data_IF_056782682559
#
_entry.id   IF_056782682559
#
_cell.length_a   1.000
_cell.length_b   1.000
_cell.length_c   1.000
_cell.angle_alpha   90.00
_cell.angle_beta   90.00
_cell.angle_gamma   90.00
#
_symmetry.space_group_name_H-M   'P 1'
#
loop_
_entity.id
_entity.type
_entity.pdbx_description
1 polymer ?
#
# COMPACT_ATOMS: atom_id res chain seq x y z
N UNK A 1 6.25 -3.84 -16.31
CA UNK A 1 6.31 -2.98 -15.74
C UNK A 1 6.86 -3.43 -13.86
N UNK A 2 6.71 -2.01 -13.98
CA UNK A 2 7.68 -2.43 -12.67
C UNK A 2 7.34 -2.36 -11.37
N UNK A 3 7.75 -2.99 -10.21
CA UNK A 3 7.86 -2.88 -9.22
C UNK A 3 8.63 -2.10 -8.69
N UNK A 4 8.24 -1.53 -7.14
CA UNK A 4 9.07 -0.74 -6.66
C UNK A 4 9.82 -1.02 -5.45
N UNK A 5 10.85 -0.64 -5.04
CA UNK A 5 11.54 -1.43 -3.88
C UNK A 5 10.61 -1.48 -2.68
N UNK A 6 10.57 -2.18 -1.94
CA UNK A 6 9.54 -2.54 -0.93
C UNK A 6 10.39 -3.54 0.25
N UNK A 7 9.99 -3.24 1.38
CA UNK A 7 10.52 -4.58 2.55
C UNK A 7 9.54 -4.14 3.40
N UNK A 8 9.63 -5.33 3.99
CA UNK A 8 9.03 -6.14 5.69
C UNK A 8 9.81 -5.55 6.73
N UNK A 9 9.42 -5.43 7.79
CA UNK A 9 10.38 -6.03 8.81
C UNK A 9 11.17 -7.42 8.96
N UNK A 10 10.16 -8.36 8.82
CA UNK A 10 10.64 -9.58 8.76
C UNK A 10 11.64 -9.80 7.45
N UNK A 11 11.32 -9.17 6.44
CA UNK A 11 12.33 -9.57 5.38
C UNK A 11 13.60 -8.85 5.62
N UNK A 12 13.65 -7.85 6.34
CA UNK A 12 15.45 -7.23 6.39
C UNK A 12 16.02 -8.38 7.69
N UNK A 13 14.96 -8.80 8.47
CA UNK A 13 15.78 -9.68 9.32
C UNK A 13 16.30 -11.36 8.83
N UNK A 14 15.31 -11.78 7.59
CA UNK A 14 15.50 -12.85 6.92
C UNK A 14 16.13 -12.95 5.67
N UNK A 15 15.85 -12.00 5.36
CA UNK A 15 16.44 -11.95 3.75
C UNK A 15 15.95 -12.60 2.90
N UNK A 16 14.08 -12.24 2.80
CA UNK A 16 13.07 -13.22 2.50
C UNK A 16 12.71 -12.95 1.33
N UNK A 17 12.89 -13.63 0.35
CA UNK A 17 11.85 -12.98 -0.86
C UNK A 17 10.82 -12.54 -1.17
N UNK A 18 10.32 -11.25 -0.99
CA UNK A 18 8.89 -11.04 -1.40
C UNK A 18 8.09 -11.87 -2.26
N UNK A 19 6.79 -12.55 -1.71
CA UNK A 19 6.39 -13.14 -2.44
C UNK A 19 6.03 -12.27 -3.94
N UNK A 20 5.54 -13.08 -5.08
CA UNK A 20 5.64 -12.60 -6.37
C UNK A 20 3.83 -12.51 -6.51
N UNK A 21 2.82 -11.59 -6.81
CA UNK A 21 1.81 -11.60 -7.53
C UNK A 21 1.83 -11.44 -8.73
N UNK A 22 0.37 -11.99 -9.21
CA UNK A 22 -0.43 -12.50 -8.65
C UNK A 22 -0.49 -14.02 -9.27
N UNK A 23 0.79 -14.42 -9.27
CA UNK A 23 0.40 -15.40 -10.55
C UNK A 23 0.61 -16.87 -9.51
N UNK A 24 0.91 -17.78 -8.51
CA UNK A 24 0.53 -18.65 -8.63
C UNK A 24 -0.57 -18.39 -7.46
N UNK A 25 -1.03 -17.31 -7.33
CA UNK A 25 -1.79 -17.29 -6.00
C UNK A 25 -3.16 -17.45 -5.75
N UNK A 26 -3.56 -18.94 -6.29
CA UNK A 26 -5.14 -19.22 -6.27
C UNK A 26 -5.24 -20.33 -4.60
N UNK A 27 -5.07 -19.92 -3.98
CA UNK A 27 -5.77 -20.69 -2.75
C UNK A 27 -6.57 -19.66 -2.02
N UNK A 28 -7.32 -20.00 -0.74
CA UNK A 28 -8.16 -19.55 -0.51
C UNK A 28 -8.12 -18.23 0.17
N UNK A 29 -6.61 -18.22 0.67
CA UNK A 29 -6.38 -16.98 1.32
C UNK A 29 -6.21 -16.10 0.36
N UNK A 30 -6.11 -15.46 -0.88
CA UNK A 30 -5.96 -14.98 -1.38
C UNK A 30 -7.78 -14.11 -1.45
N UNK A 31 -8.50 -14.62 -1.13
CA UNK A 31 -10.30 -14.14 -0.77
C UNK A 31 -10.10 -13.18 0.54
N UNK A 32 -9.32 -13.84 1.74
CA UNK A 32 -9.45 -12.73 2.78
C UNK A 32 -8.75 -11.68 2.80
N UNK A 33 -9.08 -10.77 3.68
CA UNK A 33 -8.79 -9.42 3.80
C UNK A 33 -7.27 -9.41 4.37
N UNK A 34 -6.55 -8.47 4.45
CA UNK A 34 -5.31 -8.22 4.65
C UNK A 34 -5.24 -6.60 4.80
N UNK A 35 -4.55 -6.67 6.09
CA UNK A 35 -4.00 -5.35 6.26
C UNK A 35 -2.96 -4.71 6.50
N UNK A 36 -2.12 -3.96 5.36
CA UNK A 36 -1.06 -3.45 5.48
C UNK A 36 -0.48 -2.19 6.20
N UNK A 37 0.28 -1.48 6.81
CA UNK A 37 1.12 -0.81 7.83
C UNK A 37 1.96 -0.23 6.49
N UNK A 38 1.99 0.91 5.80
CA UNK A 38 2.65 1.40 4.52
C UNK A 38 3.48 2.85 4.54
N UNK A 39 4.63 2.82 4.85
CA UNK A 39 5.50 4.30 4.73
C UNK A 39 6.28 4.64 3.55
N UNK A 40 5.56 5.46 2.63
CA UNK A 40 6.26 5.34 1.40
C UNK A 40 6.91 6.72 1.70
N UNK A 41 8.34 6.42 0.99
CA UNK A 41 9.66 7.19 0.67
C UNK A 41 9.79 7.81 -1.11
N UNK A 42 9.85 9.45 -0.85
CA UNK A 42 10.20 9.57 -2.16
C UNK A 42 9.20 11.27 -2.13
N UNK A 43 9.35 11.26 -3.28
CA UNK A 43 8.52 12.80 -3.70
C UNK A 43 7.21 12.33 -3.70
N UNK A 44 6.26 11.75 -2.77
CA UNK A 44 5.38 11.78 -2.13
C UNK A 44 4.10 12.84 -1.04
N UNK A 45 4.87 13.78 -1.25
CA UNK A 45 4.28 15.06 -0.49
C UNK A 45 3.79 16.41 -1.40
N UNK A 46 2.63 16.71 -1.42
CA UNK A 46 3.07 18.17 -2.03
C UNK A 46 2.72 17.91 -4.08
N UNK A 47 2.11 16.42 -4.00
CA UNK A 47 1.96 15.70 -5.48
C UNK A 47 0.79 15.15 -5.58
N UNK A 48 -0.27 15.09 -4.32
CA UNK A 48 -1.88 14.49 -4.50
C UNK A 48 -1.37 13.45 -4.18
N UNK A 49 -0.84 12.84 -3.85
CA UNK A 49 -0.43 11.21 -3.34
C UNK A 49 -2.04 10.91 -2.36
N UNK A 50 -2.19 11.69 -1.21
CA UNK A 50 -3.30 11.21 -0.52
C UNK A 50 -4.36 11.19 -1.49
N UNK A 51 -4.63 12.00 -2.18
CA UNK A 51 -6.22 11.89 -2.61
C UNK A 51 -6.23 11.49 -3.75
N UNK A 52 -5.39 11.02 -4.37
CA UNK A 52 -4.97 9.71 -5.35
C UNK A 52 -5.33 8.38 -4.94
N UNK A 53 -4.10 8.26 -3.88
CA UNK A 53 -4.72 6.75 -2.70
C UNK A 53 -6.04 6.77 -2.36
N UNK A 54 -6.92 7.99 -2.06
CA UNK A 54 -7.94 7.51 -1.66
C UNK A 54 -9.11 7.23 -2.49
N UNK A 55 -9.03 8.20 -3.79
CA UNK A 55 -10.00 8.05 -5.12
C UNK A 55 -9.59 6.54 -5.53
N UNK A 56 -8.54 5.72 -5.61
CA UNK A 56 -8.07 4.53 -5.80
C UNK A 56 -8.81 3.56 -5.17
N UNK A 57 -8.55 3.79 -4.10
CA UNK A 57 -8.76 2.39 -2.76
C UNK A 57 -10.30 2.53 -2.76
N UNK A 58 -11.22 3.61 -2.61
CA UNK A 58 -12.21 3.46 -2.89
C UNK A 58 -13.39 2.86 -4.09
N UNK A 59 -12.29 2.70 -4.84
CA UNK A 59 -12.49 2.55 -6.73
C UNK A 59 -12.79 0.90 -6.12
N UNK A 60 -12.01 0.41 -6.00
CA UNK A 60 -11.47 -0.89 -5.34
C UNK A 60 -11.96 -1.66 -4.21
N UNK A 61 -12.79 -0.90 -3.59
CA UNK A 61 -13.63 -1.05 -1.76
C UNK A 61 -12.47 -1.50 -1.07
N UNK A 62 -11.21 -0.73 -1.00
CA UNK A 62 -10.49 -1.03 0.37
C UNK A 62 -10.85 0.41 1.31
N UNK A 63 -10.39 -0.24 2.01
CA UNK A 63 -10.63 0.69 3.11
C UNK A 63 -9.41 1.18 3.89
N UNK A 64 -9.24 1.98 4.71
CA UNK A 64 -7.92 2.27 5.69
C UNK A 64 -8.11 3.95 5.87
N UNK A 65 -6.66 4.35 5.95
CA UNK A 65 -6.21 5.90 5.80
C UNK A 65 -4.88 6.14 5.36
N UNK A 66 -4.54 7.70 4.66
CA UNK A 66 -3.22 7.99 4.52
C UNK A 66 -3.68 9.63 4.91
N UNK A 67 -1.91 9.34 5.68
CA UNK A 67 -1.40 10.60 6.23
C UNK A 67 -0.17 11.18 5.44
N UNK A 68 0.20 12.41 5.52
CA UNK A 68 1.44 12.71 5.46
C UNK A 68 2.11 13.31 7.25
N UNK A 69 3.46 12.61 7.17
CA UNK A 69 4.18 12.89 8.19
C UNK A 69 5.13 14.12 8.23
N UNK A 70 5.61 14.47 9.48
CA UNK A 70 6.74 15.71 9.01
C UNK A 70 8.11 15.13 8.82
N UNK A 71 8.44 14.01 8.59
CA UNK A 71 9.56 13.51 7.38
C UNK A 71 9.65 13.70 6.43
N UNK A 72 8.43 14.12 5.91
CA UNK A 72 7.94 13.99 3.92
C UNK A 72 7.76 12.64 4.12
N UNK A 73 7.49 11.60 4.55
CA UNK A 73 7.09 10.93 4.19
C UNK A 73 5.58 10.50 4.48
N UNK A 74 4.61 9.67 3.86
CA UNK A 74 3.63 9.40 3.31
C UNK A 74 3.26 7.60 4.46
N UNK A 75 2.01 7.91 5.29
CA UNK A 75 1.68 6.77 6.07
C UNK A 75 0.40 6.22 5.05
N UNK A 76 0.30 5.20 5.10
CA UNK A 76 -0.98 4.40 5.13
C UNK A 76 -1.04 3.00 5.63
N UNK A 77 -2.02 2.94 5.95
CA UNK A 77 -2.52 0.98 6.08
C UNK A 77 -4.22 1.14 5.43
N UNK A 78 -3.70 0.39 4.25
CA UNK A 78 -4.96 -0.30 3.68
C UNK A 78 -5.46 -1.65 3.88
N UNK A 79 -6.49 -2.05 3.85
CA UNK A 79 -7.09 -2.99 3.76
C UNK A 79 -8.01 -3.56 2.81
N UNK A 80 -7.70 -4.92 2.51
CA UNK A 80 -8.54 -5.56 1.54
C UNK A 80 -7.65 -6.78 1.16
N UNK A 81 -8.64 -7.29 -0.24
CA UNK A 81 -8.25 -8.83 -0.76
C UNK A 81 -6.38 -7.95 -1.17
N UNK A 82 -5.60 -8.93 -1.22
CA UNK A 82 -3.82 -8.81 -1.14
C UNK A 82 -4.01 -8.33 -2.24
N UNK A 83 -4.54 -9.03 -3.65
CA UNK A 83 -4.73 -8.56 -5.12
C UNK A 83 -4.97 -6.85 -5.38
N UNK A 84 -5.96 -6.85 -4.55
CA UNK A 84 -6.33 -5.63 -4.80
C UNK A 84 -5.46 -4.01 -4.19
N UNK A 85 -4.98 -4.54 -3.21
CA UNK A 85 -3.72 -3.42 -2.67
C UNK A 85 -2.68 -3.55 -3.99
N UNK A 86 -2.16 -4.59 -4.34
CA UNK A 86 -1.52 -4.44 -5.24
C UNK A 86 -1.71 -3.79 -6.20
N UNK A 87 -2.84 -3.96 -6.73
CA UNK A 87 -3.78 -2.95 -7.96
C UNK A 87 -3.17 -1.35 -7.19
N UNK A 88 -3.75 -1.01 -5.87
CA UNK A 88 -3.59 0.09 -5.68
C UNK A 88 -2.34 0.95 -5.62
N UNK A 89 -1.05 -0.52 -5.81
CA UNK A 89 0.38 0.30 -5.74
C UNK A 89 0.91 0.83 -7.22
N UNK A 90 0.26 -0.48 -7.97
CA UNK A 90 0.34 -0.07 -9.10
C UNK A 90 -0.11 1.32 -9.81
N UNK A 91 -1.39 1.90 -9.31
CA UNK A 91 -2.09 2.93 -9.65
C UNK A 91 -1.49 3.92 -9.05
N UNK A 92 -0.87 4.34 -7.63
CA UNK A 92 0.13 5.10 -7.29
C UNK A 92 1.26 5.25 -8.33
N UNK A 93 1.37 4.20 -8.55
CA UNK A 93 3.12 4.36 -9.23
C UNK A 93 2.98 5.43 -10.78
N UNK A 94 1.73 4.61 -11.30
CA UNK A 94 1.60 5.43 -12.64
C UNK A 94 1.56 6.88 -12.73
N UNK A 95 1.14 6.89 -11.49
CA UNK A 95 0.98 9.21 -11.14
C UNK A 95 2.44 8.83 -11.43
N UNK A 96 2.35 10.12 -12.74
CA UNK A 96 3.93 10.83 -12.50
C UNK A 96 4.25 11.90 -12.06
N UNK A 97 3.11 12.61 -11.36
CA UNK A 97 3.59 13.38 -10.14
C UNK A 97 3.97 12.57 -8.76
N UNK A 98 3.89 11.73 -8.52
CA UNK A 98 4.39 10.75 -7.36
C UNK A 98 5.42 9.60 -7.88
N UNK A 99 6.70 9.90 -6.91
CA UNK A 99 7.65 9.34 -6.91
C UNK A 99 7.97 8.21 -5.79
N UNK A 100 8.08 7.29 -6.10
CA UNK A 100 8.28 6.46 -4.74
C UNK A 100 9.15 5.79 -4.54
N UNK A 101 10.32 6.02 -3.55
CA UNK A 101 11.60 5.46 -3.85
C UNK A 101 11.51 4.27 -3.42
N UNK A 102 11.18 3.89 -2.05
CA UNK A 102 10.78 2.40 -1.31
C UNK A 102 9.90 2.79 -0.30
N UNK A 103 9.31 1.57 0.21
CA UNK A 103 8.07 1.82 0.38
C UNK A 103 8.37 0.09 1.79
N UNK A 104 8.27 0.63 3.30
CA UNK A 104 8.08 -0.12 4.26
C UNK A 104 6.78 -0.66 4.67
N UNK A 105 6.81 -1.31 4.52
CA UNK A 105 5.54 -2.59 4.68
C UNK A 105 5.49 -3.52 5.83
N UNK A 106 4.46 -3.38 6.49
CA UNK A 106 4.50 -4.37 7.58
C UNK A 106 2.74 -5.25 7.70
N UNK A 107 2.74 -6.19 7.67
CA UNK A 107 1.15 -6.57 7.66
C UNK A 107 0.91 -6.63 9.16
N UNK A 108 -0.47 -6.20 8.75
CA UNK A 108 -1.34 -5.65 10.34
C UNK A 108 -2.64 -6.91 10.64
N UNK A 109 -3.18 -6.47 11.85
CA UNK A 109 -3.85 -7.40 11.95
C UNK A 109 -5.38 -6.64 11.33
N UNK A 110 -6.43 -7.35 10.81
CA UNK A 110 -7.28 -6.55 10.25
C UNK A 110 -8.48 -6.01 11.10
N UNK A 111 -9.21 -4.99 11.17
CA UNK A 111 -9.69 -3.98 11.70
C UNK A 111 -11.30 -3.55 11.19
N UNK A 112 -12.20 -3.72 11.71
CA UNK A 112 -13.19 -2.90 11.49
C UNK A 112 -13.63 -2.00 11.39
N UNK A 113 -13.65 -1.84 9.52
CA UNK A 113 -13.34 -0.15 8.85
C UNK A 113 -14.60 -0.72 8.09
N UNK A 114 -15.00 1.16 7.14
CA UNK A 114 -16.14 1.28 6.09
C UNK A 114 -15.40 1.88 5.06
N UNK A 115 -14.37 2.56 5.22
CA UNK A 115 -14.26 3.61 4.45
C UNK A 115 -12.59 3.47 4.21
N UNK A 116 -12.01 4.12 3.13
CA UNK A 116 -10.61 5.25 3.25
C UNK A 116 -10.82 6.22 3.28
N UNK A 117 -9.98 6.91 4.14
CA UNK A 117 -9.51 7.90 4.64
C UNK A 117 -8.75 8.79 4.65
N UNK A 118 -8.24 10.21 4.59
CA UNK A 118 -7.44 11.23 4.51
C UNK A 118 -7.51 11.42 5.75
N UNK A 119 -5.67 11.53 5.60
CA UNK A 119 -5.36 11.98 7.69
C UNK A 119 -4.56 13.23 7.74
N UNK A 120 -5.01 13.86 8.51
CA UNK A 120 -4.72 15.21 8.60
C UNK A 120 -3.55 15.34 9.83
#
# INVERSE_FOLDING_TARGET
LHSFPTRRSSDLIQGVVQKQYPDSYLGEDEMADVRKHMIFHGRVQGVGFRYTAKYLARSMNLTGWVKNEYDGTVVMEVQGREAMIFELMKGLNRNQFIQIDWIDTEEKETETESSFEVKY
#
